data_IF_398203022693
#
_entry.id   IF_398203022693
#
_cell.length_a   1.000
_cell.length_b   1.000
_cell.length_c   1.000
_cell.angle_alpha   90.00
_cell.angle_beta   90.00
_cell.angle_gamma   90.00
#
_symmetry.space_group_name_H-M   'P 1'
#
loop_
_entity.id
_entity.type
_entity.pdbx_description
1 polymer ?
#
# COMPACT_ATOMS: atom_id res chain seq x y z
N UNK A 1 25.94 29.92 -0.08
CA UNK A 1 25.74 29.86 1.41
C UNK A 1 25.11 28.48 1.07
N UNK A 2 25.71 27.16 1.67
CA UNK A 2 25.25 26.01 1.60
C UNK A 2 24.08 25.15 2.45
N UNK A 3 22.47 25.41 1.52
CA UNK A 3 21.66 25.45 2.63
C UNK A 3 22.12 23.74 2.82
N UNK A 4 22.68 23.55 3.84
CA UNK A 4 21.97 21.98 4.57
C UNK A 4 21.10 21.77 4.76
N UNK A 5 20.57 20.88 4.01
CA UNK A 5 19.22 20.36 4.12
C UNK A 5 18.55 19.55 5.86
N UNK A 6 17.74 20.76 6.43
CA UNK A 6 17.35 20.38 7.20
C UNK A 6 17.20 19.04 7.83
N UNK A 7 17.73 18.17 8.62
CA UNK A 7 17.38 16.68 8.76
C UNK A 7 16.31 16.46 9.53
N UNK A 8 15.99 17.68 10.43
CA UNK A 8 14.76 17.56 10.80
C UNK A 8 13.34 17.57 10.04
N UNK A 9 12.84 18.12 9.08
CA UNK A 9 11.79 18.21 8.09
C UNK A 9 11.85 16.52 7.79
N UNK A 10 13.12 16.24 7.21
CA UNK A 10 12.63 14.94 6.51
C UNK A 10 12.60 13.57 7.65
N UNK A 11 12.77 13.90 8.57
CA UNK A 11 12.59 12.70 9.77
C UNK A 11 11.05 12.95 10.29
N UNK A 12 10.75 14.14 10.27
CA UNK A 12 9.42 14.71 10.31
C UNK A 12 8.35 13.93 9.66
N UNK A 13 8.36 14.07 8.37
CA UNK A 13 7.78 13.71 7.43
C UNK A 13 7.66 12.07 7.44
N UNK A 14 9.11 11.40 7.40
CA UNK A 14 9.01 10.29 7.85
C UNK A 14 8.71 9.54 8.81
N UNK A 15 8.10 10.20 9.98
CA UNK A 15 7.31 9.99 11.02
C UNK A 15 5.58 9.94 10.29
N UNK A 16 5.46 11.14 10.01
CA UNK A 16 3.78 11.08 9.80
C UNK A 16 3.58 10.33 8.89
N UNK A 17 4.51 9.74 7.52
CA UNK A 17 4.08 8.26 6.49
C UNK A 17 4.25 7.21 7.50
N UNK A 18 5.05 7.04 8.43
CA UNK A 18 5.49 5.72 9.09
C UNK A 18 4.30 5.58 10.28
N UNK A 19 3.96 6.46 10.72
CA UNK A 19 2.62 6.40 12.14
C UNK A 19 1.22 6.09 11.32
N UNK A 20 1.07 6.87 10.01
CA UNK A 20 -0.38 6.62 9.21
C UNK A 20 -0.07 4.89 8.62
N UNK A 21 0.78 4.82 8.22
CA UNK A 21 1.42 3.03 7.35
C UNK A 21 1.26 1.96 9.20
N UNK A 22 1.73 2.57 9.56
CA UNK A 22 1.62 1.41 11.04
C UNK A 22 0.05 1.60 11.40
N UNK A 23 -0.52 2.56 11.89
CA UNK A 23 -2.31 2.60 11.89
C UNK A 23 -2.88 2.23 11.03
N UNK A 24 -2.71 2.16 9.24
CA UNK A 24 -3.41 0.81 8.64
C UNK A 24 -3.21 -0.93 8.76
N UNK A 25 -1.32 -0.90 8.85
CA UNK A 25 -0.95 -1.74 9.23
C UNK A 25 -2.00 -2.71 10.31
N UNK A 26 -1.68 -1.78 11.43
CA UNK A 26 -2.69 -2.21 12.65
C UNK A 26 -3.85 -2.91 12.55
N UNK A 27 -4.41 -2.01 11.54
CA UNK A 27 -6.07 -2.36 11.38
C UNK A 27 -6.43 -3.87 10.74
N UNK A 28 -5.38 -4.23 9.37
CA UNK A 28 -5.55 -4.89 8.56
C UNK A 28 -5.93 -6.56 8.90
N UNK A 29 -5.05 -7.23 10.34
CA UNK A 29 -5.44 -8.51 10.60
C UNK A 29 -6.71 -8.10 11.67
N UNK A 30 -7.29 -7.25 12.07
CA UNK A 30 -8.62 -6.98 12.78
C UNK A 30 -9.87 -6.73 12.16
N UNK A 31 -9.37 -6.14 11.40
CA UNK A 31 -10.34 -5.45 10.95
C UNK A 31 -11.92 -6.77 10.22
N UNK A 32 -11.34 -8.07 9.60
CA UNK A 32 -12.15 -9.08 9.51
C UNK A 32 -12.77 -9.76 10.35
N UNK A 33 -12.22 -9.88 11.52
CA UNK A 33 -12.52 -10.67 12.91
C UNK A 33 -13.66 -9.64 13.57
N UNK A 34 -13.32 -8.02 13.26
CA UNK A 34 -14.42 -7.13 14.16
C UNK A 34 -15.46 -6.90 13.32
N UNK A 35 -15.28 -6.86 12.01
CA UNK A 35 -16.33 -7.09 11.23
C UNK A 35 -17.35 -7.95 11.88
N UNK A 36 -16.73 -9.54 11.60
CA UNK A 36 -17.61 -10.91 11.78
C UNK A 36 -18.24 -10.48 13.53
N UNK A 37 -17.41 -10.34 14.51
CA UNK A 37 -18.46 -10.26 15.56
C UNK A 37 -19.28 -8.70 15.37
N UNK A 38 -19.26 -8.22 14.90
CA UNK A 38 -20.54 -7.52 14.17
C UNK A 38 -21.74 -7.71 13.25
N UNK A 39 -21.54 -8.98 13.10
CA UNK A 39 -22.30 -10.23 12.18
C UNK A 39 -22.29 -9.47 10.54
N UNK A 40 -21.07 -9.00 10.20
CA UNK A 40 -20.88 -8.92 8.73
C UNK A 40 -20.88 -9.94 8.14
N UNK A 41 -21.01 -10.15 7.20
CA UNK A 41 -20.86 -11.02 6.05
C UNK A 41 -19.76 -11.28 5.39
N UNK A 42 -18.65 -12.37 4.92
CA UNK A 42 -17.35 -12.29 4.33
C UNK A 42 -17.22 -11.41 3.42
N UNK A 43 -18.43 -10.76 2.28
CA UNK A 43 -18.57 -9.96 0.94
C UNK A 43 -18.38 -8.83 2.09
N UNK A 44 -19.12 -8.19 2.86
CA UNK A 44 -19.08 -7.25 4.03
C UNK A 44 -17.82 -6.34 4.69
N UNK A 45 -16.75 -7.44 4.87
CA UNK A 45 -15.60 -7.36 4.82
C UNK A 45 -15.16 -6.89 3.59
N UNK A 46 -15.03 -7.67 2.76
CA UNK A 46 -14.66 -7.12 1.53
C UNK A 46 -14.72 -5.32 1.13
N UNK A 47 -16.43 -5.11 1.23
CA UNK A 47 -16.63 -3.65 1.39
C UNK A 47 -16.03 -3.24 2.23
N UNK A 48 -15.58 -3.24 3.22
CA UNK A 48 -15.19 -2.67 4.79
C UNK A 48 -13.72 -1.81 4.41
N UNK A 49 -12.56 -2.99 4.09
CA UNK A 49 -11.68 -3.04 3.62
C UNK A 49 -11.28 -1.98 2.46
N UNK A 50 -12.24 -2.61 0.95
CA UNK A 50 -12.35 -1.47 0.32
C UNK A 50 -12.72 -0.13 0.02
N UNK A 51 -13.59 0.39 1.24
CA UNK A 51 -13.88 1.47 1.59
C UNK A 51 -13.15 2.90 1.81
N UNK A 52 -11.66 1.89 2.84
CA UNK A 52 -10.84 2.76 2.73
C UNK A 52 -10.01 3.53 1.52
N UNK A 53 -9.67 2.26 0.74
CA UNK A 53 -9.12 2.85 -0.26
C UNK A 53 -9.83 3.17 -1.65
N UNK A 54 -10.99 2.95 -1.40
CA UNK A 54 -11.83 4.06 -2.78
C UNK A 54 -11.88 5.65 -2.22
N UNK A 55 -11.80 5.72 -0.55
CA UNK A 55 -11.72 7.19 -0.19
C UNK A 55 -10.37 7.94 -0.56
N UNK A 56 -9.23 6.87 -0.06
CA UNK A 56 -8.01 6.57 -0.60
C UNK A 56 -7.90 7.53 -1.92
N UNK A 57 -7.98 6.68 -2.89
CA UNK A 57 -8.65 6.85 -4.34
C UNK A 57 -8.67 8.40 -4.62
N UNK A 58 -10.26 8.45 -4.00
CA UNK A 58 -11.21 9.83 -4.59
C UNK A 58 -10.34 11.27 -4.16
N UNK A 59 -9.49 11.13 -2.63
CA UNK A 59 -9.41 12.25 -2.09
C UNK A 59 -7.56 12.68 -2.45
N UNK A 60 -6.92 11.31 -3.01
CA UNK A 60 -5.85 11.81 -3.26
C UNK A 60 -5.26 13.09 -4.19
N UNK A 61 -6.36 12.89 -5.22
CA UNK A 61 -6.10 13.99 -6.43
C UNK A 61 -6.67 15.63 -5.55
N UNK A 62 -7.30 15.26 -4.70
CA UNK A 62 -7.89 16.51 -3.99
C UNK A 62 -6.85 17.32 -2.65
N UNK A 63 -6.17 16.36 -1.70
CA UNK A 63 -5.38 17.25 -1.38
C UNK A 63 -4.47 17.22 -1.85
N UNK A 64 -3.78 16.46 -3.10
CA UNK A 64 -2.54 17.39 -3.90
C UNK A 64 -2.69 18.49 -4.07
N UNK A 65 -3.91 18.87 -5.16
CA UNK A 65 -4.50 20.13 -5.45
C UNK A 65 -4.55 21.17 -4.39
N UNK A 66 -5.10 20.88 -3.00
CA UNK A 66 -5.20 21.35 -2.20
C UNK A 66 -4.41 22.08 -1.12
N UNK A 67 -2.88 21.04 -1.39
CA UNK A 67 -1.70 21.27 -0.68
C UNK A 67 -1.03 22.42 -1.61
N UNK A 68 -1.08 22.35 -3.17
CA UNK A 68 -0.21 23.15 -3.63
C UNK A 68 -1.07 24.78 -3.42
N UNK A 69 -2.38 25.41 -2.83
CA UNK A 69 -3.15 26.08 -2.93
C UNK A 69 -2.90 26.84 -1.25
N UNK A 70 -2.86 25.63 -0.68
CA UNK A 70 -3.41 26.51 1.07
C UNK A 70 -2.02 26.08 1.47
N UNK A 71 -0.97 25.54 1.04
CA UNK A 71 0.62 24.72 1.75
C UNK A 71 0.25 23.06 1.86
N UNK A 72 1.40 23.18 2.19
CA UNK A 72 1.71 21.54 1.91
C UNK A 72 1.24 20.83 4.16
N UNK A 73 1.60 21.82 4.79
CA UNK A 73 1.36 21.68 6.37
C UNK A 73 0.12 21.89 6.76
N UNK A 74 -0.54 22.83 6.56
CA UNK A 74 -1.96 22.34 6.79
C UNK A 74 -2.84 21.03 6.21
N UNK A 75 -3.06 21.13 4.71
CA UNK A 75 -2.83 19.48 4.58
C UNK A 75 -2.69 18.62 5.06
N UNK A 76 -1.70 18.64 5.88
CA UNK A 76 -1.16 17.54 6.37
C UNK A 76 -2.17 17.56 7.79
N UNK A 77 -1.88 18.32 8.65
CA UNK A 77 -2.58 18.74 9.33
C UNK A 77 -4.29 18.35 9.48
N UNK A 78 -4.88 18.82 8.74
CA UNK A 78 -5.81 18.55 7.98
C UNK A 78 -6.56 16.79 8.33
N UNK A 79 -5.37 16.68 7.22
CA UNK A 79 -5.39 15.14 7.22
C UNK A 79 -5.09 13.85 8.39
N UNK A 80 -4.24 14.49 9.02
CA UNK A 80 -3.96 13.47 10.19
C UNK A 80 -5.01 14.09 11.13
N UNK A 81 -5.79 15.14 11.51
CA UNK A 81 -6.77 15.52 12.31
C UNK A 81 -8.26 14.20 11.83
N UNK A 82 -7.93 14.22 10.43
CA UNK A 82 -9.00 13.10 10.09
C UNK A 82 -8.69 11.75 10.13
N UNK A 83 -7.39 11.30 10.23
CA UNK A 83 -6.87 10.08 10.72
C UNK A 83 -7.14 9.43 11.71
N UNK A 84 -6.78 10.49 12.90
CA UNK A 84 -7.26 10.81 14.19
C UNK A 84 -9.16 10.45 14.62
N UNK A 85 -9.42 11.06 14.05
CA UNK A 85 -11.03 10.86 14.31
C UNK A 85 -11.63 9.57 13.49
N UNK A 86 -11.12 9.16 12.11
CA UNK A 86 -11.46 7.75 11.96
C UNK A 86 -10.79 6.48 12.87
N UNK A 87 -9.78 6.98 13.68
CA UNK A 87 -9.24 5.79 14.56
C UNK A 87 -10.16 6.09 16.14
N UNK A 88 -10.56 7.62 16.75
CA UNK A 88 -11.39 7.45 17.63
C UNK A 88 -12.90 6.43 17.10
N UNK A 89 -13.67 7.04 15.86
CA UNK A 89 -14.50 6.46 15.68
C UNK A 89 -14.87 4.59 15.59
N UNK A 90 -13.26 4.44 14.84
CA UNK A 90 -13.45 2.61 15.23
C UNK A 90 -13.26 2.35 16.65
N UNK A 91 -12.59 3.26 17.68
CA UNK A 91 -12.64 2.52 19.19
C UNK A 91 -13.72 2.65 19.88
N UNK A 92 -14.87 3.66 19.34
CA UNK A 92 -15.89 3.68 19.69
C UNK A 92 -17.17 2.68 18.94
N UNK A 93 -16.69 2.26 17.95
CA UNK A 93 -17.40 1.08 17.06
C UNK A 93 -18.28 -0.15 17.94
N UNK A 94 -19.37 -0.42 17.81
CA UNK A 94 -20.97 -0.80 18.50
C UNK A 94 -21.62 -1.69 17.51
N UNK A 95 -21.29 -0.95 15.97
CA UNK A 95 -22.14 -1.35 15.05
C UNK A 95 -21.22 -1.12 13.74
N UNK A 96 -21.11 -2.05 12.76
CA UNK A 96 -20.78 -2.06 11.12
C UNK A 96 -20.71 -1.15 10.83
N UNK A 97 -22.01 0.14 11.11
CA UNK A 97 -22.09 1.46 10.34
C UNK A 97 -21.19 2.21 11.11
N UNK A 98 -21.16 2.38 12.24
CA UNK A 98 -19.59 3.10 12.75
C UNK A 98 -18.58 2.50 12.06
N UNK A 99 -18.20 1.11 11.82
CA UNK A 99 -16.95 0.50 11.41
C UNK A 99 -16.68 0.88 10.34
N UNK A 100 -17.62 1.23 9.45
CA UNK A 100 -17.49 1.80 7.69
C UNK A 100 -17.46 3.11 7.91
N UNK A 101 -18.34 3.85 8.63
CA UNK A 101 -17.90 5.57 8.70
C UNK A 101 -16.39 5.72 9.44
N UNK A 102 -15.90 4.76 10.39
CA UNK A 102 -14.11 4.82 10.63
C UNK A 102 -13.46 4.68 9.16
N UNK A 103 -13.64 3.99 8.70
CA UNK A 103 -12.66 3.31 7.40
C UNK A 103 -12.92 4.78 6.30
N UNK A 104 -14.36 5.35 6.12
CA UNK A 104 -14.34 6.09 5.16
C UNK A 104 -13.74 7.55 5.88
N UNK A 105 -13.79 7.69 6.77
CA UNK A 105 -13.12 9.27 7.56
C UNK A 105 -11.23 8.89 7.58
N UNK A 106 -11.16 7.39 7.91
CA UNK A 106 -9.78 7.20 8.09
C UNK A 106 -9.16 7.55 6.45
N UNK A 107 -9.74 6.60 5.43
CA UNK A 107 -9.10 6.77 4.00
C UNK A 107 -9.18 8.29 3.68
N UNK A 108 -10.28 9.00 3.55
CA UNK A 108 -10.04 10.96 3.45
C UNK A 108 -8.66 11.15 4.23
N UNK A 109 -8.78 10.52 5.46
CA UNK A 109 -7.34 11.29 5.86
C UNK A 109 -5.97 10.62 5.25
N UNK A 110 -6.27 9.47 5.60
CA UNK A 110 -5.01 8.85 5.06
C UNK A 110 -4.29 9.03 3.19
N UNK A 111 -5.32 9.78 2.38
CA UNK A 111 -4.49 10.41 1.05
C UNK A 111 -3.41 11.31 0.98
N UNK A 112 -3.39 11.31 2.11
CA UNK A 112 -2.38 12.61 2.62
C UNK A 112 -0.54 12.12 2.06
N UNK A 113 -0.30 10.91 1.52
CA UNK A 113 0.99 10.18 1.25
C UNK A 113 1.54 11.20 -0.06
N UNK A 114 0.46 11.62 -1.24
CA UNK A 114 0.95 12.24 -2.22
C UNK A 114 1.46 13.74 -1.34
N UNK A 115 0.86 14.46 -0.92
CA UNK A 115 1.21 15.53 -0.07
C UNK A 115 2.25 15.37 0.74
N UNK A 116 2.86 14.36 1.15
CA UNK A 116 4.54 13.93 2.33
C UNK A 116 5.55 13.82 0.86
N UNK A 117 5.36 12.94 -0.14
CA UNK A 117 5.94 12.56 -1.02
C UNK A 117 6.33 14.06 -2.11
N UNK A 118 5.23 15.20 -2.21
CA UNK A 118 5.24 16.60 -2.30
C UNK A 118 6.00 17.41 -1.66
N UNK A 119 5.66 17.45 -0.38
CA UNK A 119 6.78 18.19 1.03
C UNK A 119 7.99 17.59 0.39
N UNK A 120 8.69 16.28 0.55
CA UNK A 120 9.38 15.61 0.40
C UNK A 120 10.34 16.55 -0.97
N UNK A 121 9.90 16.41 -1.74
CA UNK A 121 9.98 17.05 -3.27
C UNK A 121 10.47 18.45 -3.55
N UNK A 122 9.50 19.19 -2.06
CA UNK A 122 9.93 20.61 -2.21
C UNK A 122 10.77 21.10 -1.16
N UNK A 123 11.42 19.98 -0.20
CA UNK A 123 12.75 20.45 0.49
C UNK A 123 13.92 19.70 0.46
N UNK A 124 13.77 19.01 -0.73
CA UNK A 124 15.29 18.33 -1.61
C UNK A 124 15.54 18.87 -3.09
N UNK A 125 17.27 18.77 -2.82
CA UNK A 125 17.46 19.20 -4.50
C UNK A 125 17.51 18.06 -4.52
N UNK A 126 17.40 18.16 -6.57
CA UNK A 126 17.36 16.95 -7.30
C UNK A 126 17.92 15.78 -6.99
N UNK A 127 19.29 15.77 -6.79
CA UNK A 127 20.52 14.86 -5.99
C UNK A 127 19.78 14.05 -4.62
N UNK A 128 19.07 14.75 -3.75
CA UNK A 128 18.92 13.82 -2.71
C UNK A 128 17.55 13.89 -2.87
N UNK A 129 16.83 13.79 -3.73
CA UNK A 129 15.41 13.26 -3.68
C UNK A 129 15.17 11.88 -3.51
N UNK A 130 15.84 11.23 -4.71
CA UNK A 130 15.74 9.82 -4.34
C UNK A 130 15.95 8.93 -2.85
N UNK A 131 16.92 9.49 -2.06
CA UNK A 131 17.34 9.56 -0.63
C UNK A 131 15.87 9.63 0.03
N UNK A 132 15.27 10.95 -0.09
CA UNK A 132 14.28 11.63 0.71
C UNK A 132 12.91 10.47 -0.14
N UNK A 133 12.36 10.32 -1.14
CA UNK A 133 11.35 8.86 -1.55
C UNK A 133 12.07 7.58 -0.76
N UNK A 134 13.27 7.27 -1.11
CA UNK A 134 13.29 6.08 -0.09
C UNK A 134 12.83 5.77 1.20
N UNK A 135 13.37 7.06 2.01
CA UNK A 135 12.78 7.02 3.14
C UNK A 135 11.05 6.82 3.15
N UNK A 136 9.88 6.95 2.19
CA UNK A 136 8.69 6.56 2.45
C UNK A 136 8.60 5.12 2.30
N UNK A 137 9.25 4.79 1.07
CA UNK A 137 10.12 3.64 0.85
C UNK A 137 10.40 2.51 2.09
N UNK A 138 10.97 3.11 3.22
CA UNK A 138 10.80 2.52 4.57
C UNK A 138 9.76 2.60 5.52
N UNK A 139 9.51 3.88 5.58
CA UNK A 139 7.93 3.98 5.81
C UNK A 139 7.03 2.92 5.83
N UNK A 140 6.95 2.71 5.05
CA UNK A 140 5.64 1.60 4.54
C UNK A 140 6.46 0.43 4.94
N UNK A 141 7.42 -0.10 4.56
CA UNK A 141 8.09 -1.29 5.07
C UNK A 141 8.19 -1.32 6.40
N UNK A 142 8.42 -0.59 7.51
CA UNK A 142 8.30 -0.67 9.33
C UNK A 142 6.78 -0.65 9.63
N UNK A 143 6.18 0.37 8.84
CA UNK A 143 4.63 0.57 9.46
C UNK A 143 3.73 -0.78 9.05
N UNK A 144 4.41 -1.72 7.72
CA UNK A 144 3.48 -3.34 7.74
C UNK A 144 3.83 -4.20 8.44
N UNK A 145 5.24 -4.27 9.28
CA UNK A 145 5.85 -4.85 10.17
C UNK A 145 5.72 -5.04 11.66
N UNK A 146 5.56 -3.13 11.95
CA UNK A 146 5.21 -2.94 13.25
C UNK A 146 3.82 -3.11 13.84
N UNK A 147 3.37 -2.34 12.45
CA UNK A 147 1.20 -2.30 12.35
C UNK A 147 0.90 -3.24 13.47
N UNK A 148 1.05 -4.94 12.43
CA UNK A 148 0.18 -6.21 12.37
C UNK A 148 1.20 -6.44 14.05
N UNK A 149 2.68 -5.94 13.84
CA UNK A 149 3.03 -6.46 15.52
C UNK A 149 2.44 -5.65 16.74
N UNK A 150 2.16 -4.35 17.01
CA UNK A 150 1.01 -3.75 17.50
C UNK A 150 -0.01 -4.21 17.69
N UNK A 151 -0.97 -4.80 16.97
CA UNK A 151 -2.12 -4.89 16.64
C UNK A 151 -2.09 -6.40 17.50
N UNK A 152 -1.64 -7.54 17.24
CA UNK A 152 -1.59 -8.36 17.73
C UNK A 152 -1.52 -8.92 19.02
N UNK A 153 -0.65 -7.52 19.58
CA UNK A 153 -0.32 -7.47 21.00
C UNK A 153 -1.36 -6.42 21.90
N UNK A 154 -2.21 -5.81 21.15
CA UNK A 154 -3.05 -5.02 21.54
C UNK A 154 -4.60 -5.53 21.59
N UNK A 155 -4.71 -6.48 20.55
CA UNK A 155 -6.27 -7.13 20.41
C UNK A 155 -6.52 -7.61 21.91
N UNK A 156 -5.52 -8.36 22.61
CA UNK A 156 -6.14 -8.78 24.19
C UNK A 156 -6.58 -7.65 25.15
N UNK A 157 -6.51 -6.64 24.60
CA UNK A 157 -7.77 -5.69 25.79
C UNK A 157 -8.55 -5.28 24.68
N UNK A 158 -9.46 -5.98 23.72
CA UNK A 158 -10.53 -5.39 22.63
C UNK A 158 -9.96 -5.37 21.38
N UNK A 159 -10.77 -5.33 20.74
CA UNK A 159 -10.73 -4.78 19.46
C UNK A 159 -11.17 -3.32 18.80
N UNK A 160 -11.96 -2.75 20.01
CA UNK A 160 -11.65 -0.98 20.05
C UNK A 160 -10.79 -0.46 20.29
N UNK A 161 -10.12 -1.25 21.41
CA UNK A 161 -8.94 -0.55 22.03
C UNK A 161 -7.59 -0.41 21.25
N UNK A 162 -7.81 -1.55 20.36
CA UNK A 162 -6.47 -1.08 18.44
C UNK A 162 -7.03 0.71 18.25
N UNK A 163 -7.93 0.73 18.19
CA UNK A 163 -8.27 2.28 17.97
C UNK A 163 -8.38 3.12 18.39
N UNK A 164 -8.33 2.96 19.78
CA UNK A 164 -7.81 4.05 20.76
C UNK A 164 -6.66 4.40 20.65
N UNK A 165 -5.67 2.87 20.50
CA UNK A 165 -4.07 3.50 20.43
C UNK A 165 -3.69 3.98 19.12
N UNK A 166 -4.15 3.93 18.17
CA UNK A 166 -4.16 3.73 16.70
C UNK A 166 -4.22 5.51 16.80
N UNK A 167 -5.17 6.22 17.20
CA UNK A 167 -6.01 7.94 17.43
C UNK A 167 -4.61 8.56 18.61
N UNK A 168 -4.11 7.67 19.14
CA UNK A 168 -3.16 8.43 20.08
C UNK A 168 -1.77 8.78 19.08
N UNK A 169 -1.38 7.51 18.39
CA UNK A 169 -0.05 7.75 17.42
C UNK A 169 -0.84 8.76 16.53
N UNK A 170 -1.78 8.92 15.79
CA UNK A 170 -2.59 9.60 14.88
C UNK A 170 -2.31 11.37 15.60
N UNK A 171 -2.68 11.27 16.84
CA UNK A 171 -2.82 12.64 17.45
C UNK A 171 -1.40 12.86 18.05
N UNK A 172 -0.39 12.42 18.49
CA UNK A 172 0.84 12.60 18.75
C UNK A 172 1.50 13.24 17.46
N UNK A 173 1.14 12.53 15.99
CA UNK A 173 1.87 13.10 15.21
C UNK A 173 1.16 14.51 14.59
N UNK A 174 0.09 14.80 14.88
CA UNK A 174 -0.66 15.75 14.39
C UNK A 174 -0.25 16.88 15.21
N UNK A 175 0.64 16.70 16.78
CA UNK A 175 0.85 17.54 17.75
C UNK A 175 2.32 17.56 17.32
N UNK A 176 3.21 16.44 16.93
CA UNK A 176 4.23 17.04 16.44
C UNK A 176 4.80 17.84 14.81
N UNK A 177 3.62 17.73 13.84
CA UNK A 177 3.20 17.96 12.77
C UNK A 177 2.65 19.76 13.26
N UNK A 178 2.60 19.55 14.28
CA UNK A 178 1.44 21.47 14.16
C UNK A 178 2.62 22.01 15.03
N UNK A 179 3.63 21.52 15.93
CA UNK A 179 4.60 22.27 16.25
C UNK A 179 5.87 22.60 15.60
N UNK A 180 6.13 21.60 15.12
CA UNK A 180 8.23 21.55 14.57
C UNK A 180 7.90 21.24 12.91
N UNK A 181 6.84 20.85 12.08
CA UNK A 181 6.59 20.90 10.72
C UNK A 181 6.68 22.00 9.90
N UNK A 182 7.95 22.89 9.51
CA UNK A 182 7.77 24.02 9.10
C UNK A 182 7.15 24.37 7.48
N UNK A 183 6.54 25.19 6.97
CA UNK A 183 6.19 25.47 5.61
C UNK A 183 7.00 25.48 5.06
N UNK A 184 7.19 24.65 3.40
CA UNK A 184 8.18 24.52 2.72
C UNK A 184 8.35 26.28 2.02
N UNK A 185 9.45 26.80 2.10
CA UNK A 185 10.15 28.15 1.70
C UNK A 185 9.66 28.26 0.52
N UNK A 186 10.14 27.31 -0.36
CA UNK A 186 10.02 27.44 -2.12
C UNK A 186 9.19 26.11 -2.41
N UNK A 187 7.93 26.99 -2.25
CA UNK A 187 6.36 26.01 -3.31
C UNK A 187 7.41 25.59 -4.47
N UNK A 188 8.24 24.77 -4.40
CA UNK A 188 8.51 24.12 -6.30
C UNK A 188 7.23 24.79 -7.30
N UNK A 189 7.71 25.46 -7.88
CA UNK A 189 6.98 26.24 -9.09
C UNK A 189 6.57 25.36 -9.99
N UNK A 190 5.94 24.22 -9.83
CA UNK A 190 5.45 23.35 -10.51
C UNK A 190 4.20 24.32 -11.37
N UNK A 191 5.01 25.04 -12.07
CA UNK A 191 3.98 26.14 -13.21
C UNK A 191 3.03 25.42 -13.46
N UNK A 192 1.54 25.98 -13.46
CA UNK A 192 0.30 26.22 -13.80
C UNK A 192 0.04 24.88 -14.65
N UNK A 193 1.15 24.08 -15.17
CA UNK A 193 0.98 23.64 -16.58
C UNK A 193 1.07 21.83 -15.92
N UNK A 194 1.27 21.72 -14.72
CA UNK A 194 1.09 20.64 -14.34
C UNK A 194 -0.69 19.48 -13.92
N UNK A 195 -1.36 20.56 -13.97
CA UNK A 195 -2.64 20.06 -13.76
C UNK A 195 -3.13 20.24 -15.59
N UNK A 196 -2.85 20.65 -15.92
CA UNK A 196 -2.73 20.32 -17.71
C UNK A 196 -2.20 19.02 -18.15
N UNK A 197 -1.81 17.82 -17.48
CA UNK A 197 -1.83 16.59 -17.88
C UNK A 197 -3.72 16.38 -18.72
N UNK A 198 -3.85 17.33 -19.51
CA UNK A 198 -4.94 16.80 -19.72
C UNK A 198 -5.59 15.33 -19.95
N UNK A 199 -6.55 15.56 -19.86
CA UNK A 199 -7.40 13.50 -20.27
C UNK A 199 -6.69 12.90 -20.95
N UNK A 200 -6.26 13.68 -22.46
CA UNK A 200 -5.11 13.32 -23.53
C UNK A 200 -3.71 12.74 -23.38
N UNK A 201 -3.53 13.22 -21.59
CA UNK A 201 -1.73 12.75 -21.64
C UNK A 201 -2.42 11.52 -21.10
N UNK A 202 -3.52 10.89 -20.02
CA UNK A 202 -3.67 10.32 -20.05
C UNK A 202 -4.43 8.71 -20.94
N UNK A 203 -5.13 9.09 -21.68
CA UNK A 203 -5.69 8.54 -22.81
C UNK A 203 -4.67 7.79 -23.18
N UNK A 204 -2.87 8.90 -24.00
CA UNK A 204 -1.92 8.87 -24.47
C UNK A 204 -1.10 7.93 -23.49
N UNK A 205 -1.19 7.81 -22.07
CA UNK A 205 0.04 7.08 -22.19
C UNK A 205 -0.83 5.61 -21.34
N UNK A 206 -2.15 5.66 -21.48
CA UNK A 206 -2.78 4.18 -21.30
C UNK A 206 -2.95 3.39 -22.50
N UNK A 207 -3.29 4.12 -23.82
CA UNK A 207 -3.15 3.50 -24.53
C UNK A 207 -1.75 2.92 -25.47
N UNK A 208 -0.71 3.77 -25.02
CA UNK A 208 0.41 3.08 -25.21
C UNK A 208 0.81 1.66 -24.88
N UNK A 209 0.87 0.91 -26.00
CA UNK A 209 1.06 -0.43 -25.93
C UNK A 209 1.85 -1.26 -24.38
N UNK A 210 3.06 -0.70 -24.79
CA UNK A 210 4.09 -1.10 -23.72
C UNK A 210 3.90 -0.72 -21.95
N UNK A 211 3.33 0.40 -21.75
CA UNK A 211 2.54 1.12 -20.49
C UNK A 211 1.65 0.30 -20.61
N UNK A 212 0.74 0.41 -21.10
CA UNK A 212 -0.82 -0.48 -20.39
C UNK A 212 -0.20 -1.93 -20.16
N UNK A 213 0.61 -2.81 -21.11
CA UNK A 213 1.07 -4.04 -20.10
C UNK A 213 1.59 -3.73 -18.56
N UNK A 214 2.44 -2.82 -18.73
CA UNK A 214 3.00 -3.32 -17.51
C UNK A 214 1.86 -2.67 -16.28
N UNK A 215 1.36 -1.39 -16.29
CA UNK A 215 0.28 -0.91 -15.42
C UNK A 215 -0.90 -2.20 -15.83
N UNK A 216 -1.24 -3.23 -16.56
CA UNK A 216 -2.56 -4.23 -16.58
C UNK A 216 -1.62 -5.73 -15.13
N UNK A 217 -0.44 -5.71 -15.66
CA UNK A 217 0.95 -6.44 -14.19
C UNK A 217 0.38 -5.51 -13.22
N UNK A 218 0.76 -4.62 -13.01
CA UNK A 218 0.41 -3.52 -11.86
C UNK A 218 -0.62 -4.25 -10.89
N UNK A 219 -1.51 -3.48 -11.64
CA UNK A 219 -3.29 -3.82 -11.36
C UNK A 219 -3.58 -5.36 -10.81
N UNK A 220 -3.10 -5.57 -12.19
CA UNK A 220 -3.52 -7.55 -10.93
C UNK A 220 -2.52 -8.01 -10.38
N UNK A 221 -1.57 -7.36 -10.22
CA UNK A 221 -0.25 -8.32 -8.88
C UNK A 221 -1.04 -7.84 -7.58
N UNK A 222 -1.40 -6.43 -7.60
CA UNK A 222 -1.63 -5.66 -6.56
C UNK A 222 -3.33 -6.41 -6.21
N UNK A 223 -4.22 -6.86 -7.18
CA UNK A 223 -5.22 -7.04 -6.83
C UNK A 223 -5.33 -8.79 -6.12
N UNK A 224 -4.48 -9.38 -6.94
CA UNK A 224 -4.43 -10.76 -6.46
C UNK A 224 -3.50 -10.48 -4.63
N UNK A 225 -2.61 -9.75 -4.84
CA UNK A 225 -2.16 -9.80 -3.32
C UNK A 225 -3.30 -9.08 -2.55
N UNK A 226 -3.84 -8.50 -2.68
CA UNK A 226 -5.27 -6.93 -2.05
C UNK A 226 -5.93 -8.73 -1.82
N UNK A 227 -6.72 -9.00 -2.70
CA UNK A 227 -7.70 -10.15 -2.41
C UNK A 227 -7.05 -11.65 -1.58
N UNK A 228 -5.57 -11.55 -1.48
CA UNK A 228 -5.28 -12.78 -0.58
C UNK A 228 -5.37 -12.08 0.92
N UNK A 229 -4.84 -10.96 0.84
CA UNK A 229 -4.71 -9.88 2.12
C UNK A 229 -6.86 -10.07 2.75
N UNK A 230 -6.93 -9.84 2.35
CA UNK A 230 -8.58 -9.62 2.84
C UNK A 230 -9.13 -10.89 2.99
N UNK A 231 -8.81 -12.05 2.77
CA UNK A 231 -9.33 -13.34 2.54
C UNK A 231 -8.45 -14.38 3.34
N UNK A 232 -7.10 -13.97 3.72
CA UNK A 232 -6.30 -14.78 4.75
C UNK A 232 -6.88 -14.75 5.82
N UNK A 233 -7.46 -14.04 7.19
CA UNK A 233 -7.93 -13.96 8.14
C UNK A 233 -8.94 -14.81 8.24
N UNK A 234 -10.24 -14.24 7.07
CA UNK A 234 -11.58 -15.78 7.37
C UNK A 234 -10.90 -16.95 6.43
N UNK A 235 -9.88 -16.70 5.90
CA UNK A 235 -9.18 -18.56 5.72
C UNK A 235 -8.89 -19.09 7.15
N UNK A 236 -7.93 -18.03 7.88
CA UNK A 236 -7.29 -18.78 8.65
C UNK A 236 -8.31 -19.08 10.02
N UNK A 237 -9.16 -18.38 10.19
CA UNK A 237 -10.07 -18.58 11.17
C UNK A 237 -10.78 -19.72 10.85
N UNK A 238 -11.03 -20.04 9.43
CA UNK A 238 -11.84 -21.31 8.94
C UNK A 238 -11.66 -22.70 9.20
N UNK A 239 -10.28 -22.51 9.19
CA UNK A 239 -9.07 -23.88 8.87
C UNK A 239 -8.17 -24.45 10.19
N UNK A 240 -8.07 -23.26 10.56
CA UNK A 240 -7.01 -23.58 11.56
C UNK A 240 -7.46 -22.72 13.38
N UNK A 241 -9.05 -22.32 13.25
CA UNK A 241 -9.66 -20.83 14.35
C UNK A 241 -8.68 -19.76 14.89
N UNK A 242 -8.11 -19.66 14.18
CA UNK A 242 -6.74 -18.89 14.01
C UNK A 242 -7.76 -17.02 14.65
N UNK A 243 -7.47 -16.32 15.57
CA UNK A 243 -7.69 -15.47 16.53
C UNK A 243 -7.03 -14.33 15.14
N UNK A 244 -7.59 -12.88 15.86
CA UNK A 244 -6.47 -11.32 15.47
C UNK A 244 -4.85 -11.76 16.09
N UNK A 245 -4.83 -12.54 16.94
CA UNK A 245 -3.21 -12.37 17.31
C UNK A 245 -2.48 -13.47 16.79
N UNK A 246 -2.99 -14.37 16.37
CA UNK A 246 -2.08 -15.73 15.27
C UNK A 246 -1.73 -14.76 14.29
N UNK A 247 -3.19 -14.31 13.68
CA UNK A 247 -3.02 -13.62 12.07
C UNK A 247 -2.14 -12.10 12.24
N UNK A 248 -2.06 -11.52 13.23
CA UNK A 248 -1.02 -10.61 13.33
C UNK A 248 0.49 -11.16 13.29
N UNK A 249 0.58 -12.02 13.42
CA UNK A 249 2.09 -12.84 14.04
C UNK A 249 2.38 -13.33 12.36
N UNK A 250 0.96 -13.45 11.60
CA UNK A 250 1.21 -14.22 10.10
C UNK A 250 1.74 -12.94 9.47
N UNK A 251 0.72 -11.84 10.09
CA UNK A 251 1.33 -10.51 8.66
C UNK A 251 2.46 -10.11 9.31
N UNK A 252 2.94 -10.22 11.07
CA UNK A 252 4.18 -9.76 10.50
C UNK A 252 5.84 -10.62 10.03
N UNK A 253 4.94 -11.96 9.57
CA UNK A 253 5.95 -12.58 9.57
C UNK A 253 6.01 -12.47 7.74
N UNK A 254 5.03 -11.85 6.98
CA UNK A 254 4.76 -11.86 5.53
C UNK A 254 5.28 -10.49 5.59
N UNK A 255 5.52 -8.98 6.57
CA UNK A 255 5.99 -7.83 6.17
C UNK A 255 7.90 -7.82 6.41
N UNK A 256 7.93 -8.87 7.27
CA UNK A 256 9.60 -9.07 7.71
C UNK A 256 10.05 -9.24 5.77
N UNK A 257 9.39 -10.64 5.47
CA UNK A 257 9.96 -11.09 4.35
C UNK A 257 9.95 -10.21 2.96
N UNK A 258 8.91 -9.34 3.31
CA UNK A 258 8.91 -8.57 2.02
C UNK A 258 10.07 -7.01 2.48
N UNK A 259 10.21 -6.62 3.22
CA UNK A 259 11.39 -6.01 4.00
C UNK A 259 12.53 -6.74 3.45
N UNK A 260 12.78 -7.57 3.78
CA UNK A 260 14.29 -8.41 3.79
C UNK A 260 14.59 -8.64 1.74
N UNK A 261 13.59 -8.74 1.48
CA UNK A 261 13.75 -8.77 -0.19
C UNK A 261 13.91 -7.35 -0.71
N UNK A 262 12.97 -6.61 -0.33
CA UNK A 262 12.96 -4.67 -1.00
C UNK A 262 13.93 -4.09 -0.49
N UNK A 263 14.33 -4.61 1.26
CA UNK A 263 15.57 -3.43 1.20
C UNK A 263 16.89 -4.09 1.11
N UNK A 264 17.02 -5.47 0.68
CA UNK A 264 18.40 -5.80 0.85
C UNK A 264 18.70 -6.39 -0.32
N UNK A 265 17.53 -7.53 -1.04
CA UNK A 265 18.13 -9.10 -2.42
C UNK A 265 17.57 -8.30 -3.26
N UNK A 266 16.52 -6.87 -3.89
CA UNK A 266 16.79 -6.42 -4.81
C UNK A 266 17.22 -5.83 -5.38
N UNK A 267 18.37 -5.06 -4.38
CA UNK A 267 19.60 -4.58 -5.42
C UNK A 267 20.38 -5.40 -6.33
N UNK A 268 20.52 -6.59 -5.66
CA UNK A 268 21.73 -7.26 -5.90
C UNK A 268 20.87 -8.24 -7.25
N UNK A 269 19.98 -8.46 -7.07
CA UNK A 269 19.34 -8.83 -7.91
C UNK A 269 19.07 -8.41 -9.69
N UNK A 270 18.58 -6.78 -9.54
CA UNK A 270 18.26 -5.64 -10.84
C UNK A 270 20.00 -5.85 -10.97
N UNK A 271 20.97 -5.87 -10.30
CA UNK A 271 21.77 -6.02 -10.90
C UNK A 271 22.55 -7.14 -11.55
N UNK A 272 21.99 -7.97 -11.32
CA UNK A 272 22.48 -9.54 -11.94
C UNK A 272 21.32 -9.79 -13.10
N UNK A 273 20.15 -9.47 -12.82
CA UNK A 273 18.82 -9.87 -13.61
C UNK A 273 17.98 -8.86 -14.47
N UNK A 274 17.67 -9.10 -15.53
CA UNK A 274 16.66 -7.91 -16.32
C UNK A 274 15.30 -7.66 -14.97
N UNK A 275 14.65 -7.16 -15.30
CA UNK A 275 13.04 -6.64 -14.46
C UNK A 275 11.92 -7.49 -15.10
N UNK A 276 12.05 -7.63 -16.59
CA UNK A 276 11.24 -8.78 -17.35
C UNK A 276 11.69 -10.10 -16.29
N UNK A 277 12.79 -10.38 -16.15
CA UNK A 277 13.08 -11.69 -15.78
C UNK A 277 12.52 -11.66 -14.23
N UNK A 278 13.01 -10.73 -13.22
CA UNK A 278 12.63 -11.23 -12.08
C UNK A 278 10.77 -10.63 -11.52
N UNK A 279 9.93 -9.43 -12.74
CA UNK A 279 8.43 -9.91 -12.64
C UNK A 279 8.10 -11.23 -12.90
N UNK A 280 8.63 -12.02 -14.12
CA UNK A 280 8.32 -13.42 -14.26
C UNK A 280 8.54 -14.41 -13.17
N UNK A 281 9.64 -13.91 -12.57
CA UNK A 281 9.79 -15.06 -11.76
C UNK A 281 9.02 -14.30 -9.99
N UNK A 282 8.95 -13.46 -10.06
CA UNK A 282 7.79 -13.15 -8.67
C UNK A 282 6.58 -13.03 -9.06
N UNK A 283 5.80 -13.25 -10.21
CA UNK A 283 4.51 -13.22 -10.48
C UNK A 283 4.54 -14.84 -10.10
N UNK A 284 5.74 -15.59 -10.52
CA UNK A 284 5.23 -17.34 -10.78
C UNK A 284 5.41 -17.75 -9.23
N UNK A 285 5.70 -17.34 -8.38
CA UNK A 285 6.35 -17.20 -6.74
C UNK A 285 4.90 -17.01 -6.62
N UNK A 286 4.30 -15.74 -6.29
CA UNK A 286 2.90 -15.18 -6.47
C UNK A 286 1.50 -16.57 -6.37
N UNK A 287 1.75 -16.71 -7.62
CA UNK A 287 0.68 -17.78 -8.49
C UNK A 287 1.04 -19.33 -7.29
N UNK A 288 2.28 -19.74 -7.71
CA UNK A 288 2.62 -20.99 -6.33
C UNK A 288 1.99 -20.79 -5.34
N UNK A 289 2.35 -19.39 -4.38
CA UNK A 289 2.08 -19.20 -2.85
C UNK A 289 0.41 -19.13 -2.79
N UNK A 290 -0.45 -18.79 -3.73
CA UNK A 290 -1.84 -18.54 -3.82
C UNK A 290 -2.23 -19.43 -4.11
N UNK A 291 -2.33 -20.62 -5.02
CA UNK A 291 -2.51 -21.90 -5.17
C UNK A 291 -1.97 -23.07 -4.06
N UNK A 292 -1.12 -23.14 -3.36
CA UNK A 292 -0.79 -23.35 -1.96
C UNK A 292 -1.41 -23.11 -0.96
N UNK A 293 -2.12 -21.80 -0.22
CA UNK A 293 -2.78 -21.07 0.43
C UNK A 293 -3.67 -22.03 0.89
N UNK A 294 -4.70 -22.46 0.07
CA UNK A 294 -6.12 -22.97 0.47
C UNK A 294 -5.63 -24.52 0.44
N UNK A 295 -4.63 -25.13 0.07
CA UNK A 295 -5.13 -26.72 0.00
C UNK A 295 -4.47 -27.38 1.25
N UNK A 296 -3.84 -26.83 2.26
CA UNK A 296 -3.04 -27.71 3.37
C UNK A 296 -3.87 -26.53 4.58
N UNK A 297 -3.87 -28.05 5.24
CA UNK A 297 -4.15 -27.80 6.94
C UNK A 297 -3.21 -27.66 8.03
N UNK A 298 -1.88 -27.62 7.34
CA UNK A 298 -0.66 -27.51 7.89
C UNK A 298 -0.37 -25.94 8.05
N UNK A 299 -0.28 -25.44 8.74
CA UNK A 299 0.04 -24.07 9.06
C UNK A 299 1.94 -23.90 8.43
N UNK A 300 2.68 -24.76 8.95
CA UNK A 300 4.02 -25.19 7.77
C UNK A 300 3.83 -24.73 6.54
N UNK A 301 2.82 -25.08 5.75
CA UNK A 301 2.58 -25.42 4.51
C UNK A 301 1.90 -24.13 4.20
N UNK A 302 1.61 -23.52 5.33
CA UNK A 302 0.81 -21.88 4.78
C UNK A 302 2.15 -20.75 5.03
N UNK A 303 2.78 -21.42 5.95
CA UNK A 303 4.43 -20.17 6.53
C UNK A 303 5.39 -20.28 4.89
N UNK A 304 5.16 -21.85 4.55
CA UNK A 304 6.04 -21.44 3.11
C UNK A 304 4.88 -21.11 1.92
N UNK A 305 4.08 -21.18 1.82
CA UNK A 305 2.98 -20.23 0.82
C UNK A 305 3.05 -18.72 0.84
N UNK A 306 3.06 -18.21 2.28
CA UNK A 306 2.78 -16.79 2.47
C UNK A 306 4.43 -16.68 2.08
N UNK A 307 5.53 -17.43 1.99
CA UNK A 307 6.93 -17.39 1.78
C UNK A 307 6.97 -16.91 1.03
N UNK A 308 6.79 -17.89 -0.17
CA UNK A 308 6.62 -17.82 -1.93
C UNK A 308 5.83 -16.59 -2.39
N UNK A 309 4.62 -16.34 -1.57
CA UNK A 309 4.13 -15.24 -1.80
C UNK A 309 4.60 -13.55 -1.96
N UNK A 310 5.15 -13.38 -0.64
CA UNK A 310 6.02 -12.54 0.15
C UNK A 310 7.48 -12.04 -0.81
N UNK A 311 7.90 -13.33 -0.90
CA UNK A 311 9.20 -12.82 -2.20
C UNK A 311 8.88 -12.40 -3.32
N UNK A 312 7.71 -13.21 -3.69
CA UNK A 312 7.65 -12.79 -4.99
C UNK A 312 7.11 -11.29 -5.64
N UNK A 313 5.66 -11.00 -4.19
CA UNK A 313 5.59 -9.61 -4.08
C UNK A 313 6.34 -8.76 -3.94
N UNK A 314 7.49 -8.86 -2.70
CA UNK A 314 8.98 -7.86 -2.57
C UNK A 314 9.67 -7.91 -3.66
N UNK A 315 9.90 -8.80 -5.06
CA UNK A 315 10.28 -8.51 -6.28
C UNK A 315 9.56 -7.87 -7.03
N UNK A 316 8.37 -8.09 -7.08
CA UNK A 316 7.24 -7.61 -8.13
C UNK A 316 6.96 -6.02 -8.82
N UNK A 317 7.08 -5.47 -7.64
CA UNK A 317 6.43 -3.94 -6.99
C UNK A 317 7.07 -3.20 -6.94
N UNK A 318 8.78 -3.63 -7.39
CA UNK A 318 9.60 -2.20 -7.41
C UNK A 318 10.45 -2.89 -8.68
N UNK A 319 10.30 -3.86 -9.22
CA UNK A 319 10.60 -4.21 -10.26
C UNK A 319 9.46 -3.57 -11.48
N UNK A 320 8.33 -3.64 -11.45
CA UNK A 320 7.27 -2.91 -12.13
C UNK A 320 7.02 -1.64 -11.99
N UNK A 321 7.65 -0.50 -10.84
CA UNK A 321 7.73 0.58 -10.93
C UNK A 321 8.79 0.79 -11.95
N UNK A 322 9.75 0.61 -11.67
CA UNK A 322 11.05 0.78 -12.35
C UNK A 322 10.88 0.29 -13.70
N UNK A 323 10.38 -0.54 -14.65
CA UNK A 323 9.66 -0.74 -15.74
C UNK A 323 9.25 0.56 -16.59
N UNK A 324 8.00 0.69 -15.52
CA UNK A 324 7.01 2.16 -15.51
C UNK A 324 7.96 3.62 -15.66
N UNK A 325 8.67 3.00 -14.84
CA UNK A 325 9.45 4.63 -14.27
C UNK A 325 10.56 4.78 -16.29
N UNK A 326 11.12 3.86 -16.72
CA UNK A 326 12.27 3.65 -17.69
C UNK A 326 11.15 4.06 -19.09
N UNK A 327 10.19 3.25 -19.51
CA UNK A 327 9.25 3.33 -20.39
C UNK A 327 8.53 4.84 -20.69
N UNK A 328 8.29 5.62 -19.32
CA UNK A 328 7.99 7.26 -18.92
C UNK A 328 8.54 8.24 -20.08
N UNK A 329 8.64 8.93 -20.75
CA UNK A 329 9.17 10.26 -21.13
C UNK A 329 9.59 10.86 -19.99
N UNK A 330 11.10 11.20 -19.98
CA UNK A 330 11.23 12.00 -19.20
C UNK A 330 11.22 13.19 -18.35
N UNK A 331 10.27 14.40 -18.99
CA UNK A 331 9.73 15.01 -19.08
C UNK A 331 8.66 14.81 -18.01
N UNK A 332 7.90 13.23 -18.09
CA UNK A 332 6.69 13.17 -17.65
C UNK A 332 6.52 11.97 -16.94
N UNK A 333 7.94 11.37 -16.28
CA UNK A 333 8.01 10.16 -15.11
C UNK A 333 6.91 10.30 -14.20
N UNK A 334 7.00 11.34 -13.71
CA UNK A 334 6.24 11.22 -12.33
C UNK A 334 4.40 11.49 -12.36
N UNK A 335 4.37 11.99 -13.62
CA UNK A 335 2.27 11.77 -13.93
C UNK A 335 2.51 10.43 -14.28
N UNK A 336 3.30 9.48 -15.01
CA UNK A 336 3.30 8.42 -15.66
C UNK A 336 3.17 7.18 -14.25
N UNK A 337 4.23 7.54 -13.93
CA UNK A 337 4.10 6.65 -12.06
C UNK A 337 3.09 7.23 -11.29
N UNK A 338 2.96 8.28 -11.20
CA UNK A 338 1.09 8.47 -10.53
C UNK A 338 0.20 7.65 -10.84
N UNK A 339 -0.15 7.30 -12.16
CA UNK A 339 -0.97 7.03 -13.36
C UNK A 339 -0.94 5.20 -12.52
N UNK A 340 0.49 5.01 -12.73
CA UNK A 340 0.98 3.67 -11.98
C UNK A 340 -0.10 3.37 -10.57
N UNK A 341 0.42 4.35 -9.74
CA UNK A 341 0.10 3.86 -8.25
C UNK A 341 -1.75 4.46 -8.10
N UNK A 342 -2.46 4.83 -9.64
CA UNK A 342 -3.72 4.95 -9.07
C UNK A 342 -4.50 3.85 -9.67
N UNK A 343 -3.34 3.21 -10.82
CA UNK A 343 -4.27 1.73 -11.51
C UNK A 343 -3.61 0.52 -10.31
N UNK A 344 -3.01 0.15 -9.38
CA UNK A 344 -2.52 -0.24 -8.11
C UNK A 344 -3.51 -0.03 -7.25
N UNK A 345 -3.85 1.34 -7.18
CA UNK A 345 -5.35 1.42 -5.81
C UNK A 345 -6.27 0.58 -6.44
N UNK A 346 -6.97 0.98 -7.67
CA UNK A 346 -7.78 0.04 -8.26
C UNK A 346 -7.63 -1.30 -8.07
N UNK A 347 -6.75 -1.80 -7.60
CA UNK A 347 -6.07 -3.82 -7.57
C UNK A 347 -6.24 -3.61 -5.98
N UNK A 348 -6.22 -2.79 -5.13
CA UNK A 348 -6.36 -2.62 -3.80
C UNK A 348 -7.99 -2.24 -3.37
N UNK A 349 -8.60 -1.64 -4.34
CA UNK A 349 -10.56 -1.77 -4.44
C UNK A 349 -10.92 -2.78 -4.60
N UNK A 350 -10.69 -3.25 -5.22
CA UNK A 350 -11.19 -4.73 -6.29
C UNK A 350 -11.08 -6.11 -5.90
N UNK A 351 -9.75 -6.14 -5.38
CA UNK A 351 -9.20 -7.02 -4.63
C UNK A 351 -9.88 -7.74 -3.31
N UNK A 352 -10.25 -6.71 -2.42
CA UNK A 352 -10.82 -7.45 -1.10
C UNK A 352 -12.34 -7.36 -1.89
N UNK A 353 -13.11 -6.54 -2.35
CA UNK A 353 -14.44 -7.17 -3.04
C UNK A 353 -14.57 -8.25 -3.20
N UNK A 354 -14.09 -8.49 -4.36
CA UNK A 354 -14.26 -9.82 -5.48
C UNK A 354 -13.70 -10.73 -4.52
N UNK A 355 -12.55 -10.80 -3.85
CA UNK A 355 -12.19 -11.95 -3.15
C UNK A 355 -13.21 -12.66 -2.12
N UNK A 356 -13.44 -11.55 -1.69
CA UNK A 356 -14.39 -12.10 -0.37
C UNK A 356 -15.89 -12.01 -0.57
N UNK A 357 -16.16 -11.27 -2.10
CA UNK A 357 -17.39 -12.05 -2.77
C UNK A 357 -17.22 -13.50 -2.91
N UNK A 358 -16.29 -13.80 -3.59
CA UNK A 358 -15.52 -15.03 -4.27
C UNK A 358 -15.62 -16.18 -2.88
N UNK A 359 -15.30 -15.68 -1.59
CA UNK A 359 -15.16 -16.65 -0.91
C UNK A 359 -16.45 -16.84 -0.09
N UNK A 360 -17.19 -15.88 0.04
CA UNK A 360 -18.75 -16.14 0.53
C UNK A 360 -19.63 -16.72 0.07
N UNK A 361 -19.51 -16.87 -1.77
CA UNK A 361 -20.48 -17.74 -2.60
C UNK A 361 -20.07 -18.88 -2.83
N UNK A 362 -18.58 -19.18 -3.26
CA UNK A 362 -17.97 -20.60 -3.52
C UNK A 362 -17.12 -21.02 -2.94
N UNK A 363 -16.92 -20.31 -1.19
CA UNK A 363 -15.56 -20.72 -0.30
C UNK A 363 -14.66 -20.85 -0.52
N UNK A 364 -13.59 -21.04 0.60
CA UNK A 364 -12.54 -20.41 0.62
C UNK A 364 -11.18 -20.40 0.02
N UNK A 365 -11.60 -22.14 -0.81
CA UNK A 365 -11.05 -21.72 -2.07
C UNK A 365 -10.60 -21.20 -3.11
N UNK A 366 -11.77 -20.28 -3.62
CA UNK A 366 -12.24 -19.86 -4.87
C UNK A 366 -11.13 -18.09 -4.81
N UNK A 367 -11.38 -17.55 -3.96
CA UNK A 367 -10.40 -16.19 -4.35
C UNK A 367 -8.70 -16.58 -4.32
N UNK A 368 -8.71 -17.75 -3.81
CA UNK A 368 -7.13 -18.20 -4.38
C UNK A 368 -6.74 -18.65 -5.27
N UNK A 369 -7.40 -19.74 -6.01
CA UNK A 369 -7.77 -19.96 -7.46
C UNK A 369 -7.97 -19.15 -8.22
N UNK A 370 -8.94 -17.83 -8.06
CA UNK A 370 -9.03 -17.03 -8.52
C UNK A 370 -7.66 -16.47 -9.26
N UNK A 371 -7.20 -15.89 -7.86
CA UNK A 371 -6.33 -14.85 -7.53
C UNK A 371 -5.13 -15.31 -8.22
N UNK A 372 -4.88 -17.03 -8.22
CA UNK A 372 -3.60 -17.77 -9.15
C UNK A 372 -3.14 -17.86 -10.46
N UNK A 373 -4.63 -18.05 -11.06
CA UNK A 373 -5.15 -17.87 -12.97
C UNK A 373 -5.05 -16.64 -12.95
N UNK A 374 -5.28 -15.63 -12.24
CA UNK A 374 -4.72 -14.18 -12.59
C UNK A 374 -3.37 -14.04 -12.74
N UNK A 375 -2.40 -14.02 -12.16
CA UNK A 375 -0.94 -14.44 -11.59
C UNK A 375 -0.48 -15.08 -13.14
N UNK A 376 -1.11 -16.26 -13.49
CA UNK A 376 -0.44 -17.07 -14.44
C UNK A 376 -0.65 -15.90 -15.68
N UNK A 377 -1.88 -15.25 -15.54
CA UNK A 377 -1.86 -14.29 -17.02
C UNK A 377 -0.80 -13.30 -16.66
N UNK A 378 -0.52 -13.06 -15.84
CA UNK A 378 0.57 -11.80 -15.53
C UNK A 378 1.97 -12.74 -15.77
N UNK A 379 2.14 -13.86 -15.42
CA UNK A 379 3.83 -14.59 -16.06
C UNK A 379 3.13 -15.02 -17.34
N UNK A 380 2.61 -14.86 -18.30
CA UNK A 380 2.40 -14.88 -19.71
C UNK A 380 2.34 -13.47 -20.66
N UNK A 381 1.97 -12.67 -19.96
CA UNK A 381 2.34 -10.99 -20.32
C UNK A 381 3.24 -10.46 -19.91
N UNK A 382 4.14 -10.83 -18.74
CA UNK A 382 5.94 -10.57 -18.51
C UNK A 382 6.57 -10.68 -19.60
N UNK A 383 6.43 -12.13 -20.54
CA UNK A 383 7.18 -12.12 -21.89
C UNK A 383 6.90 -10.81 -22.73
N UNK A 384 5.68 -10.36 -22.80
CA UNK A 384 5.39 -9.07 -23.50
C UNK A 384 6.18 -8.06 -23.14
N UNK A 385 6.76 -7.87 -22.11
CA UNK A 385 7.49 -6.85 -21.52
C UNK A 385 9.13 -6.24 -22.34
N UNK A 386 9.18 -5.29 -22.74
CA UNK A 386 10.68 -5.03 -22.89
C UNK A 386 11.74 -5.48 -22.02
N UNK A 387 12.88 -6.08 -22.91
CA UNK A 387 13.98 -6.45 -22.30
C UNK A 387 14.83 -4.98 -21.61
N UNK A 388 15.25 -5.19 -20.66
CA UNK A 388 15.35 -4.43 -19.49
C UNK A 388 17.62 -4.91 -19.04
N UNK A 389 18.45 -4.04 -20.05
CA UNK A 389 19.63 -4.21 -19.08
C UNK A 389 19.60 -4.63 -17.37
N UNK A 390 20.59 -5.07 -17.12
CA UNK A 390 20.80 -5.49 -16.03
C UNK A 390 21.47 -4.34 -15.65
N UNK A 391 21.16 -3.47 -14.27
CA UNK A 391 22.07 -2.55 -13.87
C UNK A 391 21.42 -1.64 -14.46
N UNK A 392 21.09 -1.25 -14.80
CA UNK A 392 20.75 0.43 -15.51
C UNK A 392 19.63 1.31 -14.53
N UNK A 393 20.09 0.87 -13.48
CA UNK A 393 19.07 1.70 -12.30
C UNK A 393 19.99 2.20 -11.19
N UNK A 394 20.90 2.14 -11.66
CA UNK A 394 21.86 2.74 -10.73
C UNK A 394 23.04 3.40 -10.76
N UNK A 395 22.82 4.68 -12.11
CA UNK A 395 23.55 5.88 -12.52
C UNK A 395 22.40 6.79 -12.27
#
# INVERSE_FOLDING_TARGET
MSSATSKTPLLLIFMTVFIDLMGFGLVIPILPTYAQQLHASDFMVGLLIASYSIMQFLFTPFWGRLSDRIGRRPVLLISLAASFAGYLIWGFSTSLIWLFASRVVAGFGNANIAVAQAYIADITTKENRARGMGMVGAAFGLGFVLGPALGCLLVQYGLGFVGFVAAGFSLVDLILTFFLLPEPKERGSFGNDRFGLGIDFYIKNVTSAKLRISFLIFFVSTFAFANMEATLVLLTSKLYNWGPKENGLLFVYIGILIVIVQGGMIRQLTKKYSEKKLITVGSFLIAAGLFLTPVTNSWIVLGLAMTLLSIGSGINNPCNQSIISKLAPAETVGGVLGLGQSVSTLGRIFGPIVGCALFDKFGYLSPYLAGGLCMIVVVALSFKLPETEPGAAAT
#
